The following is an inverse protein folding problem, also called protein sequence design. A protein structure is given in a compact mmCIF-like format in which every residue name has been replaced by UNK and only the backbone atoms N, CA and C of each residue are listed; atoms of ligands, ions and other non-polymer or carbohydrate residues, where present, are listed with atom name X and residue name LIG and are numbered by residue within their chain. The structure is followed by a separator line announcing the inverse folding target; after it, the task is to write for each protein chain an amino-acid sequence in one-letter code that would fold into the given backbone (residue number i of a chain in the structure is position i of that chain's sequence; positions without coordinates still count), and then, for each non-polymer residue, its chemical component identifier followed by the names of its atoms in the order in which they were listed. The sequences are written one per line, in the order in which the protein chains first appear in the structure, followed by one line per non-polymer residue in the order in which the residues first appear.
data_IF_616504870695
#
_entry.id   IF_616504870695
#
_cell.length_a   1.000
_cell.length_b   1.000
_cell.length_c   1.000
_cell.angle_alpha   90.00
_cell.angle_beta   90.00
_cell.angle_gamma   90.00
#
_symmetry.space_group_name_H-M   'P 1'
#
loop_
_entity.id
_entity.type
_entity.pdbx_description
1 polymer ?
#
# COMPACT_ATOMS: atom_id res chain seq x y z
N UNK A 1 5.68 -26.25 -21.75
CA UNK A 1 6.06 -25.05 -21.70
C UNK A 1 5.66 -24.13 -21.09
N UNK A 2 5.20 -23.61 -20.21
CA UNK A 2 4.67 -21.95 -19.80
C UNK A 2 5.82 -21.73 -18.78
N UNK A 3 6.68 -20.65 -19.46
CA UNK A 3 8.02 -19.97 -18.87
C UNK A 3 6.95 -18.57 -18.62
N UNK A 4 6.04 -18.90 -17.28
CA UNK A 4 5.35 -17.65 -16.59
C UNK A 4 6.50 -17.29 -15.54
N UNK A 5 7.12 -16.42 -15.67
CA UNK A 5 8.49 -15.80 -15.07
C UNK A 5 7.53 -14.55 -14.21
N UNK A 6 7.48 -15.36 -12.82
CA UNK A 6 6.51 -14.93 -11.75
C UNK A 6 7.12 -13.41 -12.07
N UNK A 7 5.57 -12.50 -11.91
CA UNK A 7 5.99 -10.97 -11.66
C UNK A 7 6.73 -10.22 -10.56
N UNK A 8 7.83 -9.55 -10.84
CA UNK A 8 8.61 -9.18 -9.90
C UNK A 8 8.52 -7.44 -9.22
N UNK A 9 7.44 -7.89 -8.17
CA UNK A 9 6.88 -7.29 -7.30
C UNK A 9 8.45 -6.16 -6.73
N UNK A 10 9.53 -6.65 -6.45
CA UNK A 10 10.54 -6.01 -5.87
C UNK A 10 11.07 -4.66 -7.08
N UNK A 11 11.22 -5.29 -8.46
CA UNK A 11 11.65 -4.63 -9.07
C UNK A 11 10.23 -3.33 -9.51
N UNK A 12 9.07 -3.44 -9.52
CA UNK A 12 7.92 -2.80 -9.68
C UNK A 12 7.93 -1.62 -8.86
N UNK A 13 8.34 -2.05 -7.37
CA UNK A 13 8.53 -1.40 -6.11
C UNK A 13 9.29 -0.15 -6.17
N UNK A 14 10.87 -0.79 -6.63
CA UNK A 14 12.09 -0.18 -6.53
C UNK A 14 11.98 1.38 -7.75
N UNK A 15 11.06 0.74 -8.97
CA UNK A 15 10.91 1.88 -10.18
C UNK A 15 10.04 2.80 -9.47
N UNK A 16 8.61 2.76 -8.58
CA UNK A 16 7.81 3.84 -8.11
C UNK A 16 8.45 4.43 -6.85
N UNK A 17 9.47 3.52 -6.25
CA UNK A 17 9.79 4.16 -4.85
C UNK A 17 11.24 5.47 -5.38
N UNK A 18 12.06 5.03 -6.49
CA UNK A 18 12.75 5.69 -7.05
C UNK A 18 12.64 7.32 -7.83
N UNK A 19 11.48 6.78 -8.78
CA UNK A 19 10.83 8.04 -9.60
C UNK A 19 10.31 8.99 -8.61
N UNK A 20 9.89 8.83 -7.45
CA UNK A 20 8.68 9.65 -6.32
C UNK A 20 9.56 10.08 -5.30
N UNK A 21 10.90 9.26 -5.44
CA UNK A 21 11.87 9.57 -4.32
C UNK A 21 11.04 8.66 -2.67
N UNK A 22 9.97 8.54 -2.54
CA UNK A 22 9.41 7.90 -1.31
C UNK A 22 10.94 7.09 -0.63
N UNK A 23 10.14 7.27 0.72
CA UNK A 23 11.39 7.13 2.08
C UNK A 23 10.93 5.25 1.80
N UNK A 24 9.45 5.36 2.29
CA UNK A 24 9.03 3.64 1.88
C UNK A 24 7.82 3.55 1.10
N UNK A 25 7.84 2.18 1.04
CA UNK A 25 7.22 1.74 -0.23
C UNK A 25 6.82 -0.24 0.35
N UNK A 26 5.81 -0.40 0.19
CA UNK A 26 5.09 -1.57 0.84
C UNK A 26 3.95 -2.19 0.17
N UNK A 27 4.26 -3.53 -0.07
CA UNK A 27 2.74 -4.14 -0.93
C UNK A 27 2.73 -4.88 -0.27
N UNK A 28 1.18 -4.78 0.23
CA UNK A 28 0.33 -6.10 1.18
C UNK A 28 -0.15 -6.77 0.34
N UNK A 29 -0.13 -8.47 0.37
CA UNK A 29 -1.35 -9.46 -0.13
C UNK A 29 -2.21 -9.76 0.40
N UNK A 30 -3.14 -10.50 -0.30
CA UNK A 30 -4.11 -11.38 0.97
C UNK A 30 -3.68 -12.32 0.67
N UNK A 31 -3.35 -13.38 2.07
CA UNK A 31 -3.55 -14.46 2.46
C UNK A 31 -4.24 -15.55 1.73
N UNK A 32 -4.23 -16.56 1.74
CA UNK A 32 -5.23 -18.06 1.39
C UNK A 32 -5.88 -18.17 2.58
N UNK A 33 -7.24 -18.90 2.17
CA UNK A 33 -8.65 -18.98 2.97
C UNK A 33 -7.76 -19.96 4.01
N UNK A 34 -6.54 -20.77 4.10
CA UNK A 34 -6.12 -21.53 5.35
C UNK A 34 -5.45 -20.08 5.84
N UNK A 35 -5.27 -19.36 5.90
CA UNK A 35 -4.44 -18.21 6.64
C UNK A 35 -6.05 -17.14 6.90
N UNK A 36 -6.94 -17.70 6.70
CA UNK A 36 -8.34 -16.84 7.21
C UNK A 36 -8.29 -15.72 6.33
N UNK A 37 -7.67 -15.72 5.36
CA UNK A 37 -7.72 -14.08 4.27
C UNK A 37 -7.17 -12.99 5.15
N UNK A 38 -6.28 -13.32 5.78
CA UNK A 38 -5.43 -11.73 6.54
C UNK A 38 -4.83 -11.24 5.27
N UNK A 39 -4.53 -9.72 5.44
CA UNK A 39 -3.49 -9.17 4.71
C UNK A 39 -1.77 -9.23 5.55
N UNK A 40 -0.98 -9.53 5.10
CA UNK A 40 0.57 -9.20 5.35
C UNK A 40 1.20 -8.42 4.49
N UNK A 41 2.26 -7.11 4.75
CA UNK A 41 3.50 -6.69 4.03
C UNK A 41 3.82 -7.74 3.39
N UNK A 42 3.82 -8.25 2.44
CA UNK A 42 4.85 -9.23 1.84
C UNK A 42 5.93 -8.71 1.29
N UNK A 43 6.02 -7.61 0.43
CA UNK A 43 7.38 -6.67 0.12
C UNK A 43 7.39 -5.62 0.40
N UNK A 44 8.56 -5.00 0.97
CA UNK A 44 8.76 -3.46 0.98
C UNK A 44 10.52 -3.27 0.89
N UNK A 45 10.55 -1.99 1.07
CA UNK A 45 11.43 -1.18 0.16
C UNK A 45 11.80 0.10 1.08
N UNK A 46 13.02 0.39 1.49
CA UNK A 46 13.11 1.30 2.38
C UNK A 46 12.62 1.92 3.65
N UNK A 47 12.25 0.10 4.57
CA UNK A 47 12.27 -0.37 5.80
C UNK A 47 13.28 0.13 6.49
N UNK A 48 13.05 0.82 8.00
CA UNK A 48 13.98 0.84 9.13
C UNK A 48 14.25 -0.31 9.96
N UNK A 49 13.51 -1.29 9.75
CA UNK A 49 13.26 -2.36 10.75
C UNK A 49 12.34 -3.74 9.79
N UNK A 50 12.85 -5.08 10.11
CA UNK A 50 11.82 -6.02 9.98
C UNK A 50 10.56 -6.00 10.69
N UNK A 51 10.02 -5.15 11.66
CA UNK A 51 9.14 -5.14 12.63
C UNK A 51 7.70 -5.50 11.75
N UNK A 52 7.86 -4.88 10.59
CA UNK A 52 6.61 -4.81 9.83
C UNK A 52 6.17 -6.19 9.61
N UNK A 53 6.70 -7.51 9.09
CA UNK A 53 6.47 -8.74 9.22
C UNK A 53 6.09 -9.65 10.25
N UNK A 54 5.85 -8.71 11.62
CA UNK A 54 4.75 -9.07 12.42
C UNK A 54 3.54 -8.75 12.15
N UNK A 55 3.43 -7.86 11.36
CA UNK A 55 1.53 -7.23 11.57
C UNK A 55 1.12 -8.41 10.35
N UNK A 56 0.07 -8.92 11.16
CA UNK A 56 -1.25 -9.33 10.11
C UNK A 56 -2.35 -8.63 10.78
N UNK A 57 -2.78 -8.09 9.47
CA UNK A 57 -3.85 -6.93 9.28
C UNK A 57 -5.34 -8.07 9.05
N UNK A 58 -6.33 -8.03 9.44
CA UNK A 58 -8.12 -8.39 9.07
C UNK A 58 -8.30 -6.98 8.23
N UNK A 59 -9.31 -7.36 7.02
CA UNK A 59 -10.12 -6.35 6.47
C UNK A 59 -10.77 -5.28 7.40
N UNK A 60 -10.84 -4.67 6.86
CA UNK A 60 -10.86 -3.06 7.91
C UNK A 60 -9.91 -2.65 8.93
N UNK A 61 -9.45 -3.19 9.11
CA UNK A 61 -7.90 -2.80 10.28
C UNK A 61 -6.72 -2.36 9.44
N UNK A 62 -6.19 -0.96 9.88
CA UNK A 62 -4.86 -0.57 9.94
C UNK A 62 -4.96 0.03 8.38
N UNK A 63 -3.85 0.48 7.68
CA UNK A 63 -3.98 1.04 6.40
C UNK A 63 -4.41 0.24 5.48
N UNK A 64 -3.56 -1.30 5.21
CA UNK A 64 -3.55 -1.85 3.78
C UNK A 64 -5.03 -2.79 4.25
N UNK A 65 -6.00 -3.20 5.47
CA UNK A 65 -7.13 -3.86 5.73
C UNK A 65 -8.22 -2.45 5.36
N UNK A 66 -8.47 -1.30 5.70
CA UNK A 66 -8.97 -0.28 5.10
C UNK A 66 -9.27 -0.23 3.46
N UNK A 67 -7.98 0.00 2.84
CA UNK A 67 -8.00 0.06 1.49
C UNK A 67 -8.49 -1.43 0.68
N UNK A 68 -8.16 -2.11 1.22
CA UNK A 68 -8.93 -3.89 0.72
C UNK A 68 -10.26 -3.91 1.02
N UNK A 69 -10.61 -3.05 2.18
CA UNK A 69 -12.35 -3.02 2.65
C UNK A 69 -12.85 -2.65 1.43
N UNK A 70 -12.42 -0.92 1.72
CA UNK A 70 -12.92 -0.25 0.64
C UNK A 70 -13.26 0.03 -0.81
N UNK A 71 -12.25 -0.85 -1.47
CA UNK A 71 -11.45 -0.85 -2.66
C UNK A 71 -11.16 0.52 -2.80
N UNK A 72 -11.00 1.79 -1.91
CA UNK A 72 -10.66 2.97 -2.24
C UNK A 72 -9.43 3.54 -1.77
N UNK A 73 -8.86 4.34 -2.50
CA UNK A 73 -7.62 4.81 -2.19
C UNK A 73 -7.44 5.77 -0.72
N UNK A 74 -6.75 5.69 -0.05
CA UNK A 74 -6.37 6.67 1.46
C UNK A 74 -5.16 7.28 1.21
N UNK A 75 -5.61 8.63 1.46
CA UNK A 75 -4.49 9.65 1.49
C UNK A 75 -3.83 10.25 2.87
N UNK A 76 -3.37 10.61 3.35
CA UNK A 76 -3.18 11.15 4.58
C UNK A 76 -1.78 11.88 4.93
N UNK A 77 -1.55 13.78 4.25
CA UNK A 77 -0.96 14.38 4.03
C UNK A 77 -0.09 14.50 5.57
N UNK A 78 -0.61 14.73 6.62
CA UNK A 78 0.10 14.75 7.80
C UNK A 78 -0.74 13.83 8.65
N UNK A 79 0.16 12.66 9.20
CA UNK A 79 -0.44 11.45 10.39
C UNK A 79 -0.21 12.04 11.72
N UNK A 80 0.34 13.32 12.16
CA UNK A 80 -0.04 13.91 13.59
C UNK A 80 -1.42 14.41 13.26
N UNK A 81 -1.77 15.18 12.24
CA UNK A 81 -2.62 16.17 12.54
C UNK A 81 -4.14 15.50 11.90
N UNK A 82 -3.92 14.18 10.81
CA UNK A 82 -5.17 13.67 10.69
C UNK A 82 -5.67 12.13 11.44
N UNK A 83 -4.49 11.71 11.98
CA UNK A 83 -5.12 11.01 12.59
C UNK A 83 -5.02 10.82 14.06
N UNK A 84 -4.08 11.51 14.63
CA UNK A 84 -3.35 11.93 15.61
C UNK A 84 -2.67 10.86 16.82
N UNK A 85 -1.97 11.32 17.82
CA UNK A 85 -1.45 10.16 18.58
C UNK A 85 -2.20 9.14 19.03
N UNK A 86 -3.56 9.31 19.08
CA UNK A 86 -3.68 8.32 19.92
C UNK A 86 -4.51 7.06 18.91
N UNK A 87 -4.61 7.65 17.80
CA UNK A 87 -4.88 6.85 16.91
C UNK A 87 -4.21 5.65 16.33
N UNK A 88 -2.97 6.07 16.44
CA UNK A 88 -1.38 5.46 15.55
C UNK A 88 -1.50 3.85 16.29
N UNK A 89 -2.29 3.57 17.43
CA UNK A 89 -1.87 2.12 17.30
C UNK A 89 -3.52 1.00 16.25
N UNK A 90 -3.88 1.68 15.78
CA UNK A 90 -5.04 0.89 14.42
C UNK A 90 -3.81 0.80 13.51
N UNK A 91 -2.34 1.80 13.46
CA UNK A 91 -2.04 1.86 12.00
C UNK A 91 -0.47 1.36 12.46
N UNK A 92 -0.37 0.06 12.43
CA UNK A 92 1.18 -0.16 13.17
C UNK A 92 1.84 0.01 12.34
N UNK A 93 1.29 0.09 11.13
CA UNK A 93 2.94 0.15 9.82
C UNK A 93 3.78 1.90 10.13
N UNK A 94 2.86 2.84 10.66
CA UNK A 94 3.04 3.99 10.77
C UNK A 94 4.00 3.99 12.09
N UNK A 95 3.47 3.32 12.72
CA UNK A 95 4.92 3.48 14.29
C UNK A 95 5.54 2.46 13.92
N UNK A 96 5.80 1.44 13.49
CA UNK A 96 6.90 0.32 12.59
C UNK A 96 8.10 1.19 12.41
N UNK A 97 7.77 2.21 11.08
CA UNK A 97 8.22 2.64 10.24
C UNK A 97 8.62 4.28 10.53
N UNK A 98 8.32 4.73 11.03
CA UNK A 98 8.02 6.23 11.58
C UNK A 98 7.68 7.34 10.71
N UNK A 99 6.58 6.38 9.75
CA UNK A 99 5.63 7.72 8.76
C UNK A 99 5.07 8.50 9.02
N UNK A 100 5.23 9.84 8.73
CA UNK A 100 4.93 11.03 9.33
C UNK A 100 3.64 11.80 8.18
N UNK A 101 3.91 11.17 6.56
CA UNK A 101 2.26 10.97 5.84
C UNK A 101 2.74 9.52 4.72
N UNK A 102 1.30 9.49 4.16
CA UNK A 102 1.60 8.04 2.74
C UNK A 102 0.10 8.38 2.31
N UNK A 103 0.26 7.79 1.21
CA UNK A 103 -0.74 7.57 0.05
C UNK A 103 -0.64 5.87 -0.01
N UNK A 104 -2.07 5.47 0.05
CA UNK A 104 -2.44 3.63 -0.48
C UNK A 104 -3.40 3.27 -1.24
N UNK A 105 -3.10 2.92 -2.38
CA UNK A 105 -3.81 2.30 -3.23
C UNK A 105 -4.76 0.61 -3.17
N UNK A 106 -5.74 0.65 -3.86
CA UNK A 106 -6.24 -0.57 -3.89
C UNK A 106 -5.06 -1.16 -5.64
N UNK A 107 -4.97 -2.65 -5.58
CA UNK A 107 -4.32 -3.23 -6.35
C UNK A 107 -5.05 -4.43 -6.86
N UNK A 108 -6.60 -3.85 -8.09
CA UNK A 108 -7.44 -4.88 -8.29
C UNK A 108 -6.70 -6.03 -9.66
N UNK A 109 -7.96 -6.99 -8.95
CA UNK A 109 -7.47 -8.36 -9.80
C UNK A 109 -8.59 -8.85 -10.14
N UNK A 110 -9.64 -9.47 -11.01
CA UNK A 110 -10.73 -10.16 -11.44
C UNK A 110 -12.05 -9.06 -10.67
N UNK A 111 -12.04 -7.87 -10.43
CA UNK A 111 -12.72 -7.12 -9.91
C UNK A 111 -12.84 -7.59 -8.75
N UNK A 112 -11.67 -7.74 -8.02
CA UNK A 112 -11.24 -8.14 -6.63
C UNK A 112 -10.27 -7.27 -6.35
N UNK A 113 -10.37 -6.54 -4.90
CA UNK A 113 -9.14 -6.64 -4.56
C UNK A 113 -7.80 -7.30 -3.98
N UNK A 114 -7.10 -7.31 -4.39
CA UNK A 114 -6.20 -8.65 -4.26
C UNK A 114 -4.85 -7.76 -3.26
N UNK A 115 -4.37 -6.91 -3.73
CA UNK A 115 -3.22 -5.87 -2.81
C UNK A 115 -3.65 -4.87 -2.47
N UNK A 116 -2.88 -3.97 -1.57
CA UNK A 116 -2.72 -2.99 -1.18
C UNK A 116 -1.51 -2.08 -1.13
N UNK A 117 -1.16 -0.97 -1.75
CA UNK A 117 0.26 -0.69 -1.84
C UNK A 117 0.43 0.68 -1.33
N UNK A 118 1.26 1.27 -0.38
CA UNK A 118 1.47 1.66 0.38
C UNK A 118 2.55 2.84 -0.22
N UNK A 119 2.54 4.25 -0.06
CA UNK A 119 3.76 4.85 -0.21
C UNK A 119 3.83 5.55 0.86
N UNK A 120 4.87 6.26 1.35
CA UNK A 120 5.18 7.19 2.24
C UNK A 120 6.32 8.17 2.71
N UNK A 121 6.43 9.07 3.21
CA UNK A 121 7.23 9.86 3.57
C UNK A 121 7.63 10.01 4.91
N UNK A 122 8.51 10.40 5.50
CA UNK A 122 9.29 10.12 6.53
C UNK A 122 9.51 12.03 6.81
N UNK A 123 9.55 12.55 8.23
CA UNK A 123 10.01 13.89 8.20
C UNK A 123 8.92 14.48 7.85
N UNK A 124 9.32 15.91 7.11
CA UNK A 124 8.60 16.98 6.61
C UNK A 124 8.27 17.06 5.34
N UNK A 125 8.40 15.78 5.03
CA UNK A 125 7.97 15.60 3.29
C UNK A 125 6.22 14.89 3.21
N UNK A 126 5.60 15.77 2.44
CA UNK A 126 3.77 15.26 2.34
C UNK A 126 3.66 14.24 1.23
N UNK A 127 3.16 13.38 1.25
CA UNK A 127 2.50 12.77 -0.24
C UNK A 127 1.11 14.02 -0.33
N UNK A 128 1.65 14.83 -1.05
CA UNK A 128 0.98 15.64 -0.99
C UNK A 128 -0.68 15.18 -2.35
N UNK A 129 -1.47 16.15 -2.73
CA UNK A 129 -2.64 15.45 -3.60
C UNK A 129 -2.43 15.11 -5.42
N UNK A 130 -1.72 16.12 -5.32
CA UNK A 130 -1.00 16.28 -6.38
C UNK A 130 -0.23 15.15 -6.84
N UNK A 131 0.69 14.68 -5.69
CA UNK A 131 1.87 13.86 -5.67
C UNK A 131 1.29 12.61 -6.21
N UNK A 132 0.15 12.29 -4.97
CA UNK A 132 -0.09 11.16 -4.90
C UNK A 132 -1.18 10.61 -6.39
N UNK A 133 -1.70 11.71 -6.85
CA UNK A 133 -2.16 11.37 -8.33
C UNK A 133 -1.42 11.22 -9.52
N UNK A 134 -0.44 11.94 -9.45
CA UNK A 134 0.78 10.99 -10.10
C UNK A 134 1.31 9.63 -9.89
N UNK A 135 1.29 8.93 -8.75
CA UNK A 135 1.80 8.23 -8.39
C UNK A 135 0.60 7.31 -8.45
N UNK A 136 -0.58 7.38 -8.27
CA UNK A 136 -1.46 6.70 -8.63
C UNK A 136 -1.38 6.11 -10.28
N UNK A 137 -1.03 7.48 -10.86
CA UNK A 137 -0.87 6.86 -12.27
C UNK A 137 0.32 6.07 -13.20
N UNK A 138 1.14 5.76 -12.16
CA UNK A 138 2.25 5.61 -12.91
C UNK A 138 2.44 3.92 -12.29
N UNK A 139 1.46 3.86 -10.81
CA UNK A 139 2.05 2.69 -10.28
C UNK A 139 0.68 1.32 -10.64
N UNK A 140 -0.50 2.10 -11.12
CA UNK A 140 -1.56 1.08 -11.79
C UNK A 140 -0.64 -0.01 -12.68
N UNK A 141 -0.15 1.45 -14.16
CA UNK A 141 0.29 0.17 -15.05
C UNK A 141 1.74 -0.31 -14.76
N UNK A 142 2.45 -0.24 -13.87
CA UNK A 142 3.81 -0.53 -13.46
C UNK A 142 3.38 -2.30 -12.46
N UNK A 143 2.05 -2.14 -12.29
CA UNK A 143 1.70 -3.36 -11.49
C UNK A 143 0.59 -4.06 -12.34
N UNK A 144 0.96 -4.42 -13.68
CA UNK A 144 0.35 -4.86 -14.83
C UNK A 144 -0.48 -6.10 -14.59
N UNK A 145 -0.05 -7.13 -13.74
CA UNK A 145 -1.30 -8.51 -13.30
C UNK A 145 -2.55 -7.73 -13.16
N UNK A 146 -2.44 -6.31 -12.42
CA UNK A 146 -3.72 -5.69 -12.17
C UNK A 146 -3.96 -4.42 -13.15
N UNK A 147 -5.44 -4.12 -13.17
CA UNK A 147 -6.14 -3.14 -13.86
C UNK A 147 -7.44 -2.38 -13.01
N UNK A 148 -7.49 -1.31 -13.53
CA UNK A 148 -8.52 -0.26 -12.80
C UNK A 148 -10.00 -0.60 -12.75
N UNK A 149 -10.59 -0.55 -12.17
CA UNK A 149 -11.67 -0.55 -12.24
C UNK A 149 -12.81 0.99 -11.76
N UNK A 150 -12.64 1.55 -11.87
CA UNK A 150 -13.69 2.49 -12.13
C UNK A 150 -15.40 2.09 -12.60
N UNK A 151 -15.63 1.55 -11.90
CA UNK A 151 -17.09 0.66 -11.84
C UNK A 151 -17.80 1.98 -12.05
N UNK A 152 -18.31 2.42 -13.18
CA UNK A 152 -19.45 3.27 -14.13
C UNK A 152 -20.73 2.39 -13.31
N UNK A 153 -21.22 2.88 -12.55
CA UNK A 153 -22.79 2.23 -11.99
C UNK A 153 -23.67 2.71 -13.78
N UNK A 154 -24.09 1.72 -14.37
CA UNK A 154 -25.31 1.82 -14.99
C UNK A 154 -26.50 1.67 -14.60
#
# INVERSE_FOLDING_TARGET
MCDQTPFNYEQALKKIKDKFHFDFIALALVQSAELRYVLKWEHVLGNKSDRYRRIVLQSGKGIAGNVFKTGKPFLVENVEREIGKTDLFNYPILGAESLTSFGAIPLYKENRVKGVLLVAFRDDQEVTPDLFEQFKNEAIPTFSPYYHLEMVEE
#
